data_IF_011233379804
#
_entry.id   IF_011233379804
#
_cell.length_a   1.000
_cell.length_b   1.000
_cell.length_c   1.000
_cell.angle_alpha   90.00
_cell.angle_beta   90.00
_cell.angle_gamma   90.00
#
_symmetry.space_group_name_H-M   'P 1'
#
loop_
_entity.id
_entity.type
_entity.pdbx_description
1 polymer ?
#
# COMPACT_ATOMS: atom_id res chain seq x y z
N UNK A 1 4.99 -21.22 -17.14
CA UNK A 1 4.26 -20.46 -17.76
C UNK A 1 3.48 -19.75 -16.83
N UNK A 2 3.51 -18.05 -17.21
CA UNK A 2 3.54 -16.94 -16.02
C UNK A 2 1.29 -17.04 -16.37
N UNK A 3 0.43 -16.61 -15.91
CA UNK A 3 -0.70 -16.14 -16.04
C UNK A 3 -0.98 -14.92 -15.30
N UNK A 4 -1.78 -14.14 -16.32
CA UNK A 4 -1.81 -12.97 -16.24
C UNK A 4 -3.83 -12.61 -15.48
N UNK A 5 -3.81 -11.91 -14.73
CA UNK A 5 -5.23 -11.75 -14.16
C UNK A 5 -5.50 -10.11 -13.60
N UNK A 6 -6.80 -9.99 -14.51
CA UNK A 6 -6.63 -8.61 -14.87
C UNK A 6 -8.40 -7.92 -14.03
N UNK A 7 -7.62 -7.27 -12.92
CA UNK A 7 -9.14 -6.71 -12.14
C UNK A 7 -9.80 -5.31 -12.61
N UNK A 8 -10.62 -5.16 -12.93
CA UNK A 8 -10.89 -4.12 -13.69
C UNK A 8 -11.89 -2.54 -12.88
N UNK A 9 -11.83 -1.66 -13.03
CA UNK A 9 -12.63 -0.60 -11.82
C UNK A 9 -13.91 -0.91 -11.84
N UNK A 10 -14.70 -1.64 -13.32
CA UNK A 10 -15.70 -1.54 -13.03
C UNK A 10 -16.18 -2.73 -12.50
N UNK A 11 -14.89 -4.11 -12.69
CA UNK A 11 -15.46 -5.32 -11.72
C UNK A 11 -14.99 -5.04 -10.29
N UNK A 12 -14.73 -4.20 -9.75
CA UNK A 12 -14.12 -3.86 -8.65
C UNK A 12 -15.70 -3.22 -8.08
N UNK A 13 -16.28 -1.47 -8.83
CA UNK A 13 -17.80 -1.64 -8.66
C UNK A 13 -18.83 -2.31 -8.49
N UNK A 14 -18.92 -3.69 -9.64
CA UNK A 14 -19.77 -4.56 -9.97
C UNK A 14 -20.12 -5.59 -8.55
N UNK A 15 -18.90 -5.74 -8.08
CA UNK A 15 -18.57 -7.07 -7.04
C UNK A 15 -18.99 -6.01 -5.66
N UNK A 16 -19.16 -5.34 -5.45
CA UNK A 16 -18.74 -4.57 -4.27
C UNK A 16 -17.62 -4.97 -3.74
N UNK A 17 -16.74 -4.54 -4.08
CA UNK A 17 -15.16 -4.73 -3.39
C UNK A 17 -14.61 -3.35 -2.73
N UNK A 18 -14.61 -3.50 -1.19
CA UNK A 18 -14.57 -2.08 -0.55
C UNK A 18 -12.71 -2.34 -0.27
N UNK A 19 -12.16 -3.08 -0.53
CA UNK A 19 -10.50 -3.08 -0.12
C UNK A 19 -9.62 -3.44 -1.78
N UNK A 20 -8.64 -3.44 -1.56
CA UNK A 20 -7.67 -4.07 -2.48
C UNK A 20 -7.00 -5.56 -2.09
N UNK A 21 -7.34 -5.45 -0.32
CA UNK A 21 -7.27 -6.88 -0.37
C UNK A 21 -8.30 -7.69 -0.81
N UNK A 22 -9.60 -7.39 -0.68
CA UNK A 22 -10.50 -8.28 -1.14
C UNK A 22 -10.61 -8.54 -3.21
N UNK A 23 -9.91 -7.10 -3.25
CA UNK A 23 -9.69 -7.71 -5.02
C UNK A 23 -8.91 -8.42 -4.94
N UNK A 24 -7.91 -8.63 -4.66
CA UNK A 24 -7.00 -9.64 -4.82
C UNK A 24 -7.19 -10.93 -4.52
N UNK A 25 -8.41 -11.71 -3.46
CA UNK A 25 -8.65 -12.33 -2.92
C UNK A 25 -9.66 -13.07 -3.85
N UNK A 26 -9.66 -12.47 -4.97
CA UNK A 26 -10.60 -12.82 -6.41
C UNK A 26 -9.94 -13.77 -7.08
N UNK A 27 -8.46 -13.67 -6.93
CA UNK A 27 -7.95 -13.84 -7.89
C UNK A 27 -6.77 -15.56 -7.71
N UNK A 28 -7.16 -16.97 -8.22
CA UNK A 28 -7.15 -17.93 -7.76
C UNK A 28 -5.51 -18.14 -7.97
N UNK A 29 -5.31 -18.46 -6.59
CA UNK A 29 -3.73 -18.32 -6.07
C UNK A 29 -2.98 -17.34 -5.62
N UNK A 30 -3.49 -16.42 -5.14
CA UNK A 30 -3.29 -15.46 -4.49
C UNK A 30 -4.20 -15.68 -3.09
N UNK A 31 -3.41 -15.32 -2.03
CA UNK A 31 -3.92 -15.51 -0.70
C UNK A 31 -3.39 -14.08 -0.18
N UNK A 32 -4.20 -13.88 0.86
CA UNK A 32 -3.61 -11.99 1.24
C UNK A 32 -4.84 -12.19 2.75
N UNK A 33 -3.66 -12.29 3.44
CA UNK A 33 -3.70 -12.10 5.00
C UNK A 33 -3.86 -10.84 5.40
N UNK A 34 -4.91 -10.41 6.06
CA UNK A 34 -5.36 -8.69 6.22
C UNK A 34 -4.36 -9.05 7.64
N UNK A 35 -3.40 -8.00 8.33
CA UNK A 35 -2.83 -7.94 8.70
C UNK A 35 -2.61 -8.49 10.20
N UNK A 36 -1.99 -9.79 10.08
CA UNK A 36 -1.61 -10.41 11.51
C UNK A 36 -0.94 -9.99 11.84
N UNK A 37 0.11 -8.88 11.17
CA UNK A 37 1.57 -7.73 11.75
C UNK A 37 0.81 -7.08 12.69
N UNK A 38 2.04 -6.45 13.16
CA UNK A 38 1.80 -5.68 13.97
C UNK A 38 1.33 -4.14 13.58
N UNK A 39 1.23 -3.52 12.15
CA UNK A 39 1.60 -2.36 11.71
C UNK A 39 0.40 -2.33 9.99
N UNK A 40 -0.69 -4.08 10.22
CA UNK A 40 -2.06 -4.46 9.37
C UNK A 40 -1.65 -3.58 8.22
N UNK A 41 -0.14 -4.29 7.98
CA UNK A 41 -0.04 -3.99 6.48
C UNK A 41 -0.88 -5.71 5.78
N UNK A 42 -1.09 -5.52 4.39
CA UNK A 42 -1.38 -6.74 3.82
C UNK A 42 0.20 -7.84 3.72
N UNK A 43 -0.39 -9.02 4.42
CA UNK A 43 0.30 -10.30 3.48
C UNK A 43 -0.23 -10.54 2.01
N UNK A 44 0.43 -10.33 0.90
CA UNK A 44 0.53 -11.04 -0.20
C UNK A 44 0.82 -12.02 -0.77
N UNK A 45 0.51 -13.09 -0.52
CA UNK A 45 0.91 -14.49 -1.16
C UNK A 45 0.67 -15.37 -2.53
N UNK A 46 1.70 -15.36 -3.64
CA UNK A 46 1.21 -15.97 -4.73
C UNK A 46 1.31 -17.71 -4.70
N UNK A 47 0.98 -17.87 -4.91
CA UNK A 47 0.97 -19.58 -4.91
C UNK A 47 1.59 -20.15 -3.88
N UNK A 48 1.58 -19.83 -2.87
CA UNK A 48 2.01 -19.97 -1.11
C UNK A 48 3.43 -19.88 -0.89
N UNK A 49 3.97 -18.95 -1.89
CA UNK A 49 5.25 -18.61 -1.63
C UNK A 49 5.37 -17.25 -0.46
N UNK A 50 6.26 -17.20 0.16
CA UNK A 50 6.50 -16.12 1.08
C UNK A 50 5.86 -14.65 0.24
N UNK A 51 5.66 -13.60 0.81
CA UNK A 51 5.26 -12.25 0.53
C UNK A 51 6.37 -11.62 0.31
N UNK A 52 7.55 -11.82 0.65
CA UNK A 52 9.13 -12.05 0.27
C UNK A 52 9.21 -11.90 -1.02
N UNK A 53 8.56 -12.88 -1.80
CA UNK A 53 8.82 -13.62 -3.46
C UNK A 53 7.68 -13.03 -4.07
N UNK A 54 6.78 -11.70 -3.43
CA UNK A 54 5.79 -10.69 -4.56
C UNK A 54 5.53 -9.51 -4.26
N UNK A 55 5.93 -9.02 -5.65
CA UNK A 55 6.58 -7.51 -5.90
C UNK A 55 4.81 -6.94 -6.40
N UNK A 56 5.24 -5.68 -5.36
CA UNK A 56 4.15 -4.79 -5.62
C UNK A 56 4.55 -3.94 -6.01
N UNK A 57 3.98 -3.50 -7.45
CA UNK A 57 3.86 -1.71 -8.57
C UNK A 57 2.59 -1.52 -8.22
N UNK A 58 3.27 0.22 -8.36
CA UNK A 58 2.17 1.04 -8.15
C UNK A 58 2.47 2.05 -9.44
N UNK A 59 1.77 2.34 -10.83
CA UNK A 59 1.92 2.60 -12.16
C UNK A 59 3.42 2.25 -12.41
N UNK A 60 3.42 0.50 -12.27
CA UNK A 60 5.08 0.04 -12.87
C UNK A 60 6.35 0.42 -11.56
N UNK A 61 6.27 0.96 -11.09
CA UNK A 61 7.04 1.63 -9.81
C UNK A 61 7.06 0.90 -8.31
N UNK A 62 8.19 0.31 -8.20
CA UNK A 62 8.24 -0.69 -6.95
C UNK A 62 7.93 0.15 -5.86
N UNK A 63 7.31 -0.73 -4.63
CA UNK A 63 6.86 -0.35 -3.69
C UNK A 63 7.62 -1.19 -1.98
N UNK A 64 8.33 -2.53 -2.97
CA UNK A 64 9.24 -2.95 -1.84
C UNK A 64 10.55 -2.43 -1.59
N UNK A 65 10.72 -1.96 -0.42
CA UNK A 65 12.34 -1.32 -0.31
C UNK A 65 13.23 -2.17 -1.06
N UNK A 66 14.21 -1.59 -1.13
CA UNK A 66 15.78 -2.97 -1.05
C UNK A 66 16.02 -2.66 0.18
N UNK A 67 16.78 -3.58 0.61
CA UNK A 67 17.09 -3.97 1.98
C UNK A 67 15.74 -3.98 3.26
N UNK A 68 16.22 -5.33 3.91
CA UNK A 68 15.42 -5.03 5.69
C UNK A 68 15.39 -3.89 6.04
N UNK A 69 14.76 -2.88 6.04
CA UNK A 69 14.42 -1.66 6.45
C UNK A 69 14.03 -1.83 8.37
N UNK A 70 12.54 -2.81 7.45
CA UNK A 70 11.85 -2.76 9.23
C UNK A 70 12.46 -4.12 9.87
N UNK A 71 11.97 -3.75 11.22
CA UNK A 71 12.43 -4.75 12.61
C UNK A 71 11.48 -5.26 12.64
N UNK A 72 12.13 -6.84 12.93
CA UNK A 72 11.33 -7.73 12.38
C UNK A 72 10.00 -7.93 12.81
N UNK A 73 9.16 -8.36 12.06
CA UNK A 73 7.53 -8.22 11.90
C UNK A 73 6.49 -6.98 11.38
N UNK A 74 7.55 -6.20 10.21
CA UNK A 74 7.27 -5.28 9.41
C UNK A 74 7.59 -4.85 8.27
N UNK A 75 7.69 -6.77 7.29
CA UNK A 75 7.97 -6.64 6.61
C UNK A 75 6.82 -6.55 5.33
N UNK A 76 5.07 -5.93 5.89
CA UNK A 76 4.03 -5.66 5.22
C UNK A 76 4.10 -4.36 5.40
N UNK A 77 4.69 -3.04 5.67
CA UNK A 77 4.74 -1.74 5.72
C UNK A 77 4.65 -1.29 4.25
N UNK A 78 5.33 -1.78 3.48
CA UNK A 78 5.08 -1.36 1.89
C UNK A 78 3.27 -1.45 1.39
N UNK A 79 2.49 -2.44 1.81
CA UNK A 79 1.51 -2.54 1.63
C UNK A 79 0.71 -1.82 2.20
N UNK A 80 0.94 -0.64 3.23
CA UNK A 80 0.29 0.87 3.72
C UNK A 80 0.56 2.05 2.55
N UNK A 81 1.53 1.79 2.07
CA UNK A 81 1.30 2.80 0.79
C UNK A 81 0.40 2.74 -0.18
N UNK A 82 -0.68 1.34 -0.52
CA UNK A 82 -1.58 1.73 -1.56
C UNK A 82 -2.40 2.96 -1.75
N UNK A 83 -2.60 3.25 -3.04
CA UNK A 83 -3.54 4.06 -3.54
C UNK A 83 -4.90 3.49 -3.17
N UNK A 84 -6.38 5.14 -2.87
CA UNK A 84 -7.16 4.76 -2.61
C UNK A 84 -7.70 3.77 -3.85
N UNK A 85 -8.96 2.94 -3.20
CA UNK A 85 -9.81 2.30 -4.25
C UNK A 85 -10.48 2.77 -5.79
N UNK A 86 -10.76 4.05 -5.20
CA UNK A 86 -11.09 5.15 -6.13
C UNK A 86 -10.04 5.87 -7.29
N UNK A 87 -9.52 5.70 -6.91
CA UNK A 87 -8.06 5.76 -7.86
C UNK A 87 -7.56 5.17 -8.85
N UNK A 88 -7.89 3.65 -8.92
CA UNK A 88 -7.85 2.87 -9.41
C UNK A 88 -8.00 2.66 -10.81
N UNK A 89 -7.44 2.11 -11.44
CA UNK A 89 -8.11 1.66 -13.12
C UNK A 89 -7.80 0.22 -13.21
N UNK A 90 -7.24 -0.38 -12.84
CA UNK A 90 -6.70 -1.95 -12.73
C UNK A 90 -6.00 -2.11 -11.64
N UNK A 91 -5.92 -3.56 -11.30
CA UNK A 91 -5.25 -4.38 -10.32
C UNK A 91 -4.34 -5.40 -11.76
N UNK A 92 -3.70 -5.87 -11.93
CA UNK A 92 -2.82 -6.86 -12.70
C UNK A 92 -1.75 -7.70 -12.06
N UNK A 93 -2.40 -8.85 -11.48
CA UNK A 93 -1.59 -9.53 -11.00
C UNK A 93 -0.78 -10.90 -12.33
N UNK A 94 0.54 -11.09 -11.85
CA UNK A 94 0.98 -11.81 -12.61
C UNK A 94 1.30 -12.95 -11.46
N UNK A 95 1.06 -14.70 -11.83
CA UNK A 95 1.52 -15.30 -10.92
C UNK A 95 2.49 -16.28 -11.83
N UNK A 96 3.42 -16.36 -10.93
CA UNK A 96 4.52 -16.94 -11.38
C UNK A 96 5.83 -15.99 -11.25
N UNK A 97 7.11 -17.23 -12.09
CA UNK A 97 8.23 -16.61 -12.22
C UNK A 97 8.29 -15.24 -12.96
N UNK A 98 8.37 -14.20 -12.44
CA UNK A 98 8.62 -12.83 -13.45
C UNK A 98 10.06 -11.77 -13.02
N UNK A 99 10.75 -12.87 -12.61
CA UNK A 99 12.31 -12.31 -12.09
C UNK A 99 12.91 -11.83 -13.22
N UNK A 100 12.33 -12.65 -14.72
CA UNK A 100 13.63 -12.21 -15.98
C UNK A 100 13.20 -10.41 -16.03
N UNK A 101 11.91 -10.18 -15.80
CA UNK A 101 11.31 -9.05 -16.04
C UNK A 101 11.49 -8.27 -15.09
N UNK A 102 11.34 -8.64 -13.81
CA UNK A 102 11.24 -7.41 -12.38
C UNK A 102 12.22 -7.86 -11.54
N UNK A 103 13.39 -8.78 -11.53
CA UNK A 103 14.26 -9.12 -10.61
C UNK A 103 13.60 -9.97 -9.84
N UNK A 104 14.80 -10.51 -8.22
CA UNK A 104 14.24 -11.73 -7.40
C UNK A 104 13.68 -11.22 -6.71
N UNK A 105 12.62 -10.32 -6.41
CA UNK A 105 11.62 -10.56 -5.69
C UNK A 105 10.19 -10.72 -6.26
N UNK A 106 10.17 -10.78 -7.52
CA UNK A 106 9.02 -11.20 -8.33
C UNK A 106 9.19 -12.81 -8.86
N UNK A 107 9.87 -14.01 -8.06
CA UNK A 107 9.62 -15.18 -8.29
C UNK A 107 8.05 -15.99 -7.80
N UNK A 108 7.70 -15.32 -7.08
CA UNK A 108 6.33 -15.62 -6.95
C UNK A 108 5.46 -15.12 -7.81
N UNK A 109 5.47 -13.59 -8.02
CA UNK A 109 4.71 -13.00 -9.15
C UNK A 109 4.60 -12.07 -8.81
N UNK A 110 3.91 -10.85 -9.57
CA UNK A 110 3.51 -9.46 -9.30
C UNK A 110 2.43 -9.00 -9.43
N UNK A 111 2.28 -8.12 -8.59
CA UNK A 111 0.76 -7.30 -8.15
C UNK A 111 1.14 -5.73 -8.67
N UNK A 112 0.38 -5.40 -9.71
CA UNK A 112 0.83 -4.50 -10.39
C UNK A 112 -0.40 -3.24 -10.77
N UNK A 113 -0.64 -2.64 -9.53
CA UNK A 113 -1.89 -1.20 -9.53
C UNK A 113 -1.36 -0.30 -10.45
N UNK A 114 -2.48 -0.32 -11.29
CA UNK A 114 -2.53 0.50 -12.52
C UNK A 114 -3.77 1.86 -11.65
N UNK A 115 -2.68 3.32 -11.19
CA UNK A 115 -3.80 4.18 -11.00
C UNK A 115 -4.51 4.64 -12.19
N UNK A 116 -5.98 5.26 -12.42
CA UNK A 116 -6.62 6.00 -12.80
C UNK A 116 -5.56 7.23 -13.77
N UNK A 117 -5.81 7.31 -14.98
CA UNK A 117 -5.12 8.49 -15.85
C UNK A 117 -6.40 9.75 -15.82
N UNK A 118 -5.47 11.29 -15.63
CA UNK A 118 -6.22 11.83 -15.44
C UNK A 118 -7.20 12.19 -16.78
N UNK A 119 -8.31 12.52 -16.67
CA UNK A 119 -9.66 12.73 -17.42
C UNK A 119 -9.92 13.97 -17.80
N UNK A 120 -10.81 14.55 -19.24
CA UNK A 120 -10.82 15.73 -19.59
C UNK A 120 -12.75 16.30 -18.63
N UNK A 121 -12.40 15.24 -17.73
CA UNK A 121 -14.19 15.79 -16.91
C UNK A 121 -13.53 15.50 -15.76
N UNK A 122 -13.86 16.41 -14.73
CA UNK A 122 -13.65 16.64 -13.19
C UNK A 122 -14.79 15.31 -12.61
N UNK A 123 -13.64 14.47 -11.86
CA UNK A 123 -14.35 13.12 -11.20
C UNK A 123 -13.42 13.18 -9.35
N UNK A 124 -14.12 12.74 -9.00
CA UNK A 124 -13.71 12.35 -7.16
C UNK A 124 -14.65 11.55 -6.58
N UNK A 125 -14.14 10.85 -5.47
CA UNK A 125 -14.48 9.98 -4.97
C UNK A 125 -14.41 10.54 -3.29
N UNK A 126 -15.03 10.30 -2.15
CA UNK A 126 -14.40 10.02 -1.00
C UNK A 126 -15.15 8.68 -0.52
N UNK A 127 -14.57 8.05 0.77
CA UNK A 127 -14.25 6.64 1.07
C UNK A 127 -14.46 6.81 2.41
N UNK A 128 -15.47 6.46 3.09
CA UNK A 128 -15.29 6.49 4.66
C UNK A 128 -15.49 4.92 4.93
N UNK A 129 -14.19 4.27 5.59
CA UNK A 129 -14.20 2.82 6.02
C UNK A 129 -14.12 2.83 7.86
N UNK A 130 -14.72 1.72 7.83
CA UNK A 130 -14.85 1.34 10.02
C UNK A 130 -15.08 0.00 9.64
N UNK A 131 -13.77 -0.83 10.44
CA UNK A 131 -13.55 -1.87 11.02
C UNK A 131 -14.15 -1.64 12.08
N UNK A 132 -15.25 -2.34 12.81
CA UNK A 132 -15.63 -2.65 14.30
C UNK A 132 -15.75 -3.87 14.53
N UNK A 133 -15.41 -4.17 15.67
CA UNK A 133 -14.82 -5.74 16.17
C UNK A 133 -15.90 -5.64 17.06
N UNK A 134 -16.23 -7.22 17.21
CA UNK A 134 -17.12 -7.56 18.31
C UNK A 134 -16.73 -7.32 20.23
N UNK A 135 -14.90 -7.35 20.30
CA UNK A 135 -14.57 -6.97 21.17
C UNK A 135 -13.28 -6.38 21.07
N UNK A 136 -13.90 -5.20 20.59
CA UNK A 136 -13.29 -3.72 20.30
C UNK A 136 -11.41 -3.64 21.70
N UNK A 137 -12.05 -3.93 22.98
CA UNK A 137 -11.07 -3.66 23.73
C UNK A 137 -10.07 -4.79 23.35
N UNK A 138 -10.36 -6.18 22.74
CA UNK A 138 -9.19 -6.94 22.39
C UNK A 138 -7.98 -6.59 21.09
N UNK A 139 -9.22 -6.47 19.91
CA UNK A 139 -8.33 -6.46 18.65
C UNK A 139 -8.35 -4.79 18.24
N UNK A 140 -8.88 -3.99 18.82
CA UNK A 140 -8.66 -2.55 17.99
C UNK A 140 -9.63 -2.07 17.22
N UNK A 141 -10.64 -1.09 17.21
CA UNK A 141 -11.39 -0.74 15.94
C UNK A 141 -10.09 -0.20 14.81
N UNK A 142 -10.39 -0.03 13.45
CA UNK A 142 -9.83 0.61 12.61
C UNK A 142 -11.18 1.71 11.80
N UNK A 143 -10.36 2.74 11.54
CA UNK A 143 -11.51 4.00 10.51
C UNK A 143 -10.25 4.41 9.46
N UNK A 144 -11.33 4.52 8.26
CA UNK A 144 -10.43 5.44 7.68
C UNK A 144 -11.16 6.53 6.63
N UNK A 145 -10.33 7.55 5.76
CA UNK A 145 -10.95 8.26 4.73
C UNK A 145 -10.00 8.27 3.89
N UNK A 146 -10.74 8.31 2.89
CA UNK A 146 -10.06 8.21 1.39
C UNK A 146 -10.73 9.25 0.66
N UNK A 147 -9.67 10.45 -0.03
CA UNK A 147 -10.27 11.16 -1.17
C UNK A 147 -9.59 10.92 -1.95
N UNK A 148 -10.15 11.28 -2.89
CA UNK A 148 -9.57 11.45 -4.57
C UNK A 148 -10.33 12.39 -5.51
N UNK A 149 -9.64 13.14 -6.09
CA UNK A 149 -10.41 14.15 -7.33
C UNK A 149 -9.65 14.26 -8.31
N UNK A 150 -9.59 14.10 -9.38
CA UNK A 150 -9.18 14.60 -10.78
C UNK A 150 -9.96 15.08 -11.92
N UNK A 151 -8.97 16.12 -12.93
CA UNK A 151 -9.79 16.93 -13.49
C UNK A 151 -8.79 17.68 -14.59
N UNK A 152 -9.59 17.96 -15.51
CA UNK A 152 -8.41 18.80 -16.24
C UNK A 152 -8.37 20.55 -15.79
N UNK A 153 -7.22 21.06 -15.27
CA UNK A 153 -6.70 22.32 -15.43
C UNK A 153 -7.00 23.02 -16.57
N UNK A 154 -6.22 22.60 -17.58
CA UNK A 154 -6.57 22.95 -18.51
C UNK A 154 -7.08 21.98 -19.99
N UNK A 155 -8.27 22.34 -20.30
CA UNK A 155 -8.81 21.17 -21.27
C UNK A 155 -7.93 20.45 -22.44
N UNK A 156 -7.61 19.08 -22.21
CA UNK A 156 -6.76 18.78 -23.32
C UNK A 156 -5.40 18.99 -23.42
N UNK A 157 -5.15 19.44 -22.51
CA UNK A 157 -3.73 20.17 -22.34
C UNK A 157 -2.98 19.79 -21.21
N UNK A 158 -3.29 20.03 -19.96
CA UNK A 158 -2.98 19.55 -18.12
C UNK A 158 -3.83 19.56 -17.12
N UNK A 159 -3.69 18.24 -16.83
CA UNK A 159 -4.49 17.57 -15.92
C UNK A 159 -4.06 17.32 -14.66
N UNK A 160 -5.03 17.41 -13.38
CA UNK A 160 -4.48 17.42 -11.89
C UNK A 160 -5.14 16.25 -11.37
N UNK A 161 -4.47 15.37 -10.98
CA UNK A 161 -4.95 14.48 -9.94
C UNK A 161 -4.37 14.50 -8.33
N UNK A 162 -5.32 14.88 -7.05
CA UNK A 162 -5.24 14.80 -5.32
C UNK A 162 -5.46 13.64 -5.43
N UNK A 163 -4.83 12.95 -3.94
CA UNK A 163 -5.29 12.23 -3.24
C UNK A 163 -4.90 12.06 -2.13
N UNK A 164 -5.62 11.50 -0.92
CA UNK A 164 -5.51 11.44 0.35
C UNK A 164 -5.84 10.57 0.98
N UNK A 165 -5.49 10.28 1.83
CA UNK A 165 -5.71 9.17 3.18
C UNK A 165 -5.28 9.24 4.24
N UNK A 166 -6.40 9.28 5.10
CA UNK A 166 -6.00 9.10 6.71
C UNK A 166 -6.79 8.09 7.10
N UNK A 167 -5.91 7.41 8.41
CA UNK A 167 -6.48 5.87 8.72
C UNK A 167 -5.85 5.94 9.64
N UNK A 168 -6.96 5.70 10.86
CA UNK A 168 -6.92 5.47 12.62
C UNK A 168 -6.99 4.09 12.98
N UNK A 169 -6.24 3.30 14.00
CA UNK A 169 -5.99 2.32 14.87
C UNK A 169 -6.16 1.78 16.02
N UNK A 170 -7.23 1.94 16.65
CA UNK A 170 -7.08 1.87 18.03
C UNK A 170 -6.14 0.85 18.98
N UNK A 171 -5.53 0.52 19.82
CA UNK A 171 -5.03 -0.35 20.54
C UNK A 171 -5.69 -1.31 20.43
N UNK A 172 -4.58 -2.36 20.38
CA UNK A 172 -5.66 -4.12 20.61
C UNK A 172 -4.65 -4.42 21.99
N UNK A 173 -5.42 -5.51 22.86
CA UNK A 173 -5.30 -5.78 24.16
C UNK A 173 -5.21 -7.12 24.36
N UNK A 174 -4.72 -8.01 23.12
CA UNK A 174 -4.78 -9.50 23.24
C UNK A 174 -4.12 -10.17 24.73
N UNK A 175 -5.52 -11.20 25.51
CA UNK A 175 -4.98 -11.37 26.45
C UNK A 175 -5.13 -13.10 26.35
N UNK A 176 -4.32 -13.94 26.67
CA UNK A 176 -4.33 -14.94 26.81
C UNK A 176 -4.50 -15.52 27.55
N UNK A 177 -5.04 -16.61 28.48
CA UNK A 177 -5.46 -16.95 29.30
C UNK A 177 -4.61 -18.69 29.33
N UNK A 178 -4.04 -19.31 30.36
CA UNK A 178 -3.88 -20.77 30.32
C UNK A 178 -4.78 -21.88 30.58
N UNK A 179 -4.26 -22.70 30.93
CA UNK A 179 -5.17 -24.26 31.35
C UNK A 179 -5.56 -23.62 32.69
N UNK A 180 -4.81 -23.16 33.63
CA UNK A 180 -5.27 -22.92 34.78
C UNK A 180 -5.83 -21.41 35.28
N UNK A 181 -5.94 -20.60 34.12
CA UNK A 181 -7.30 -19.45 34.12
C UNK A 181 -5.97 -17.90 34.44
N UNK A 182 -4.63 -18.07 34.26
CA UNK A 182 -4.03 -17.07 34.20
C UNK A 182 -4.07 -16.28 32.87
N UNK A 183 -4.69 -14.78 33.58
CA UNK A 183 -4.69 -13.88 32.16
C UNK A 183 -2.95 -13.22 31.83
N UNK A 184 -2.23 -13.28 30.33
CA UNK A 184 -1.17 -12.70 30.75
C UNK A 184 -1.58 -12.05 28.90
N UNK A 185 -0.87 -10.59 29.38
CA UNK A 185 -1.30 -9.50 28.01
C UNK A 185 -0.13 -9.99 27.21
N UNK A 186 -0.42 -10.45 25.86
CA UNK A 186 0.41 -10.79 25.05
C UNK A 186 1.02 -9.60 24.24
N UNK A 187 2.22 -8.90 24.81
CA UNK A 187 3.11 -7.81 24.20
C UNK A 187 3.70 -8.14 23.15
N UNK A 188 3.94 -9.34 22.53
CA UNK A 188 4.90 -9.94 21.89
C UNK A 188 3.83 -11.07 20.66
N UNK A 189 4.17 -10.53 19.27
CA UNK A 189 3.60 -11.45 18.37
C UNK A 189 2.37 -10.77 17.56
N UNK A 190 1.08 -11.19 17.24
CA UNK A 190 0.07 -10.74 16.75
C UNK A 190 -0.45 -9.67 17.20
N UNK A 191 0.06 -9.07 17.91
CA UNK A 191 -1.06 -8.03 18.94
C UNK A 191 -0.97 -6.44 17.67
N UNK A 192 -1.83 -5.93 17.25
CA UNK A 192 -1.50 -5.01 16.16
C UNK A 192 -1.81 -3.50 17.41
N UNK A 193 -0.79 -2.55 17.13
CA UNK A 193 -0.59 -1.39 17.76
C UNK A 193 -1.38 -0.36 17.61
N UNK A 194 -1.84 0.68 18.74
CA UNK A 194 -2.13 1.91 17.96
C UNK A 194 -1.56 2.38 16.65
N UNK A 195 -2.08 2.79 15.71
CA UNK A 195 -1.42 3.81 14.44
C UNK A 195 -2.18 4.39 13.68
N UNK A 196 -1.62 5.61 13.56
CA UNK A 196 -2.23 6.89 12.29
C UNK A 196 -1.34 6.47 11.13
N UNK A 197 -2.02 6.89 10.22
CA UNK A 197 -1.12 6.86 8.88
C UNK A 197 -2.06 8.39 7.79
N UNK A 198 -0.83 8.85 7.47
CA UNK A 198 -1.35 9.83 6.70
C UNK A 198 -0.76 10.01 5.37
N UNK A 199 -1.38 9.92 4.32
CA UNK A 199 -1.13 10.18 2.95
C UNK A 199 -1.16 11.21 2.12
N UNK A 200 -0.78 11.79 1.29
CA UNK A 200 -0.86 12.58 0.39
C UNK A 200 -0.54 13.19 -0.97
N UNK A 201 -0.76 13.24 -2.09
CA UNK A 201 -0.50 12.44 -3.52
C UNK A 201 -1.10 13.88 -4.55
N UNK A 202 0.02 14.30 -4.87
CA UNK A 202 -0.51 15.09 -6.28
C UNK A 202 0.50 14.52 -7.42
N UNK A 203 -0.10 14.47 -8.94
CA UNK A 203 0.11 14.23 -10.32
C UNK A 203 -0.61 15.43 -11.25
N UNK A 204 0.24 16.20 -11.48
CA UNK A 204 0.19 16.68 -12.83
C UNK A 204 0.28 16.24 -14.12
N UNK A 205 -0.34 15.91 -15.07
CA UNK A 205 -0.13 15.29 -16.26
C UNK A 205 -0.42 16.44 -17.57
N UNK A 206 0.73 16.65 -18.25
CA UNK A 206 0.70 17.94 -19.54
C UNK A 206 0.47 16.65 -20.83
N UNK A 207 -0.21 16.91 -21.31
CA UNK A 207 -0.32 16.10 -22.83
C UNK A 207 -0.63 17.31 -23.79
N UNK A 208 0.91 17.65 -24.46
CA UNK A 208 1.00 18.78 -25.78
C UNK A 208 0.49 17.96 -26.57
N UNK A 209 0.77 16.94 -26.77
CA UNK A 209 0.42 16.39 -28.46
C UNK A 209 -0.31 14.73 -28.07
N UNK A 210 -1.22 14.27 -28.95
CA UNK A 210 -1.64 13.11 -28.92
C UNK A 210 -0.06 11.66 -28.75
N UNK A 211 0.91 12.13 -28.93
CA UNK A 211 1.99 11.30 -28.99
C UNK A 211 2.57 11.46 -27.35
N UNK A 212 2.41 12.52 -26.69
CA UNK A 212 3.21 12.75 -25.78
C UNK A 212 2.31 13.08 -24.43
N UNK A 213 2.93 12.06 -23.45
CA UNK A 213 2.55 12.28 -22.01
C UNK A 213 3.80 12.56 -21.04
N UNK A 214 3.73 13.65 -20.72
CA UNK A 214 4.32 14.01 -19.07
C UNK A 214 3.88 14.42 -18.00
N UNK A 215 4.19 13.46 -17.30
CA UNK A 215 3.43 13.54 -15.83
C UNK A 215 4.60 13.45 -14.60
N UNK A 216 4.49 14.67 -13.35
CA UNK A 216 4.86 14.92 -12.43
C UNK A 216 4.36 14.67 -11.36
N UNK A 217 4.66 13.96 -10.34
CA UNK A 217 4.24 13.47 -9.09
C UNK A 217 4.89 13.11 -8.23
N UNK A 218 4.01 14.20 -6.95
CA UNK A 218 4.52 13.85 -5.33
C UNK A 218 3.64 12.95 -4.29
N UNK A 219 4.32 12.34 -3.52
CA UNK A 219 3.62 11.64 -2.65
C UNK A 219 4.42 11.83 -1.19
N UNK A 220 3.53 12.00 -0.31
CA UNK A 220 4.14 12.21 1.05
C UNK A 220 3.30 11.02 2.00
N UNK A 221 3.95 10.20 2.61
CA UNK A 221 3.21 9.39 3.27
C UNK A 221 3.77 9.17 4.97
N UNK A 222 3.08 9.47 5.98
CA UNK A 222 3.59 9.26 7.03
C UNK A 222 2.88 8.58 7.80
N UNK A 223 3.83 7.59 8.80
CA UNK A 223 3.02 6.56 9.74
C UNK A 223 3.94 6.75 10.69
N UNK A 224 2.96 6.40 11.92
CA UNK A 224 2.68 6.38 13.25
C UNK A 224 2.08 4.91 14.19
N UNK A 225 3.19 4.52 14.87
CA UNK A 225 2.53 3.46 15.99
C UNK A 225 3.23 3.58 17.14
N UNK A 226 2.42 2.95 18.10
CA UNK A 226 2.52 3.12 19.30
C UNK A 226 3.48 1.93 19.79
N UNK A 227 4.58 2.20 20.72
CA UNK A 227 5.42 1.26 21.04
C UNK A 227 5.42 1.15 22.53
N UNK A 228 4.48 1.86 23.33
CA UNK A 228 5.07 2.18 24.77
C UNK A 228 4.45 1.27 25.54
N UNK A 229 4.28 0.23 25.25
CA UNK A 229 3.94 -1.19 25.71
C UNK A 229 5.38 -2.17 25.25
N UNK A 230 6.04 -1.86 24.13
CA UNK A 230 7.20 -2.95 23.18
C UNK A 230 6.90 -3.50 22.89
N UNK A 231 5.73 -3.67 21.84
CA UNK A 231 5.16 -4.58 21.34
C UNK A 231 5.48 -4.80 19.84
N UNK A 232 5.73 -3.59 19.49
CA UNK A 232 6.90 -3.52 18.26
C UNK A 232 8.43 -3.69 17.98
N UNK A 233 8.71 -3.70 19.55
CA UNK A 233 10.33 -4.06 19.65
C UNK A 233 10.89 -3.75 21.50
N UNK A 234 11.10 -4.41 21.87
CA UNK A 234 11.76 -4.17 23.27
C UNK A 234 12.21 -2.96 23.58
N UNK A 235 11.38 -1.87 24.57
CA UNK A 235 11.87 -0.85 24.92
C UNK A 235 13.27 -0.83 25.81
N UNK A 236 14.13 -0.06 25.30
CA UNK A 236 15.53 0.10 25.74
C UNK A 236 16.98 1.22 25.52
N UNK A 237 17.61 1.82 26.36
CA UNK A 237 18.18 3.10 26.09
C UNK A 237 19.54 2.37 25.56
N UNK A 238 19.42 1.12 24.82
CA UNK A 238 20.84 0.43 24.29
C UNK A 238 20.47 -0.21 23.45
N UNK A 239 20.38 -0.05 21.79
CA UNK A 239 20.00 -1.15 20.95
C UNK A 239 18.55 -1.47 20.84
N UNK A 240 17.60 -1.07 21.79
CA UNK A 240 16.27 -1.26 21.83
C UNK A 240 15.67 -0.09 20.75
N UNK A 241 14.31 -0.20 21.39
CA UNK A 241 13.25 0.75 20.74
C UNK A 241 12.65 2.02 21.46
N UNK A 242 12.37 2.95 20.71
CA UNK A 242 11.74 3.69 21.47
C UNK A 242 9.69 3.50 21.75
N UNK A 243 9.42 4.97 22.31
CA UNK A 243 8.11 4.31 22.79
C UNK A 243 6.86 4.74 21.90
N UNK A 244 7.97 5.18 20.18
CA UNK A 244 6.96 5.14 19.13
C UNK A 244 7.96 4.98 18.04
N UNK A 245 7.10 4.08 16.89
CA UNK A 245 7.98 4.02 15.69
C UNK A 245 7.24 4.82 14.82
N UNK A 246 8.27 5.55 14.04
CA UNK A 246 7.59 6.19 12.72
C UNK A 246 8.46 5.60 11.06
N UNK A 247 7.32 5.45 10.20
CA UNK A 247 7.82 5.26 9.03
C UNK A 247 7.07 6.57 7.99
N UNK A 248 8.45 7.15 7.52
CA UNK A 248 7.75 8.19 6.21
C UNK A 248 8.84 8.28 5.42
N UNK A 249 7.70 8.33 3.95
CA UNK A 249 8.45 8.02 2.61
C UNK A 249 8.02 9.22 1.93
N UNK A 250 8.49 9.86 0.91
CA UNK A 250 8.72 10.52 0.13
C UNK A 250 9.14 10.18 -1.13
N UNK A 251 8.02 10.27 -2.16
CA UNK A 251 8.36 10.00 -3.82
C UNK A 251 7.92 11.02 -4.28
N UNK A 252 9.15 11.16 -5.45
CA UNK A 252 8.75 11.90 -6.57
C UNK A 252 9.13 11.05 -8.32
N UNK A 253 8.50 11.55 -8.83
CA UNK A 253 7.81 11.04 -9.88
C UNK A 253 7.97 11.72 -11.30
N UNK A 254 9.22 11.30 -12.38
CA UNK A 254 8.90 12.30 -13.40
C UNK A 254 8.82 11.34 -14.51
N UNK A 255 7.77 11.09 -15.16
CA UNK A 255 7.29 10.07 -16.59
C UNK A 255 6.78 10.83 -17.70
N UNK A 256 7.39 10.65 -18.41
CA UNK A 256 6.88 10.38 -20.05
C UNK A 256 6.62 9.54 -21.05
N UNK A 257 6.01 9.28 -21.90
CA UNK A 257 5.44 8.50 -22.39
C UNK A 257 5.39 9.02 -23.98
N UNK A 258 6.03 8.53 -24.82
CA UNK A 258 6.16 8.46 -26.61
C UNK A 258 5.23 7.81 -27.24
N UNK A 259 4.40 8.33 -28.30
CA UNK A 259 3.89 7.29 -28.79
C UNK A 259 4.36 7.56 -30.47
N UNK A 260 4.80 6.61 -31.05
CA UNK A 260 5.35 6.94 -32.46
C UNK A 260 4.37 5.90 -33.56
N UNK A 261 4.76 5.52 -34.40
CA UNK A 261 3.96 4.85 -35.65
C UNK A 261 4.63 3.54 -35.35
N UNK A 262 5.89 3.10 -34.80
CA UNK A 262 7.02 2.01 -34.89
C UNK A 262 6.79 1.47 -33.31
N UNK A 263 6.04 2.30 -32.15
CA UNK A 263 5.80 1.44 -30.87
C UNK A 263 5.42 2.87 -29.46
N UNK A 264 5.74 2.15 -28.00
CA UNK A 264 5.51 3.58 -27.53
C UNK A 264 7.02 3.23 -26.63
N UNK A 265 7.32 4.07 -26.30
CA UNK A 265 8.07 5.04 -25.57
C UNK A 265 7.76 5.01 -24.18
N UNK A 266 7.98 4.59 -22.78
CA UNK A 266 8.11 5.11 -21.59
C UNK A 266 9.15 4.87 -20.97
N UNK A 267 9.59 6.52 -20.43
CA UNK A 267 10.90 6.29 -19.11
C UNK A 267 9.85 7.06 -18.59
N UNK A 268 10.60 7.08 -17.48
CA UNK A 268 10.33 7.37 -15.82
C UNK A 268 11.65 7.62 -14.81
N UNK A 269 11.71 8.68 -14.29
CA UNK A 269 12.49 8.89 -12.85
C UNK A 269 11.92 9.18 -11.72
N UNK A 270 12.39 8.04 -10.70
CA UNK A 270 11.74 8.23 -9.65
C UNK A 270 12.41 8.75 -8.65
N UNK A 271 12.51 9.14 -7.87
CA UNK A 271 13.15 9.41 -6.43
C UNK A 271 12.36 8.70 -5.24
N UNK A 272 12.75 8.14 -4.38
CA UNK A 272 11.89 7.37 -3.13
C UNK A 272 13.14 7.84 -1.81
N UNK A 273 12.19 8.32 -0.67
CA UNK A 273 13.43 8.34 0.27
C UNK A 273 12.32 7.81 1.16
N UNK A 274 12.76 7.07 2.36
CA UNK A 274 12.19 6.49 3.48
C UNK A 274 13.07 6.69 4.84
N UNK A 275 12.44 7.22 5.29
CA UNK A 275 12.79 7.29 6.57
C UNK A 275 12.11 6.69 8.01
N UNK A 276 12.92 5.62 8.73
CA UNK A 276 12.48 5.15 9.81
C UNK A 276 13.02 5.81 11.33
N UNK A 277 12.24 6.28 11.77
CA UNK A 277 11.85 6.54 13.46
C UNK A 277 12.35 5.89 14.16
N UNK A 278 13.17 5.56 15.75
CA UNK A 278 12.72 4.65 16.80
C UNK A 278 13.12 4.11 17.40
N UNK A 279 14.40 3.58 16.28
CA UNK A 279 14.99 1.89 16.89
C UNK A 279 16.27 2.50 17.20
N UNK A 280 17.03 2.50 18.28
CA UNK A 280 17.93 3.23 19.26
C UNK A 280 19.09 2.47 19.04
#
# INVERSE_FOLDING_TARGET
PASISVITADDLKKKGITSIADALTEVPGVDVRNGQGKTGGLNIQIRGLNQAYTLILIDGQRQNTSGSIGPNGFGEFSTSFMPPLAAIERIEVIRGPASTLYGSDAIGGVVNIITKKVSNEWSGAVTLEGTLLPNSSDFGNQRSVDAYVTGPLIPNLLGIQLRGRKAERDQSNVIRSDDEGTETELTQGQNPTKSDLENIGVRLTLTPTDQHDISAEYEQTDQWYDNSKGQLGTLGANGGYDKSQEYNREKMILSHTWRSNIGTLESSLANTQTETVGRL
#
